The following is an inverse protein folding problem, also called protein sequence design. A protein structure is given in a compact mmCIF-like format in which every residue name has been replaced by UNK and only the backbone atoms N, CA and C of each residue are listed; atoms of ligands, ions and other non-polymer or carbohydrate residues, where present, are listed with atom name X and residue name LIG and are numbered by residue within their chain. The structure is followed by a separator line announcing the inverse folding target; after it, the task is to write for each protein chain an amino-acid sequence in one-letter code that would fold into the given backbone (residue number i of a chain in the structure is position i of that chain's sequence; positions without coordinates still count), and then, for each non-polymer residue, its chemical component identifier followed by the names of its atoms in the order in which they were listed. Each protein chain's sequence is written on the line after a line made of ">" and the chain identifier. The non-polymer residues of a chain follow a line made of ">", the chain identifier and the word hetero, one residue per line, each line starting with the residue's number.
data_IF_210788661092
#
_entry.id   IF_210788661092
#
_cell.length_a   1.000
_cell.length_b   1.000
_cell.length_c   1.000
_cell.angle_alpha   90.00
_cell.angle_beta   90.00
_cell.angle_gamma   90.00
#
_symmetry.space_group_name_H-M   'P 1'
#
loop_
_entity.id
_entity.type
_entity.pdbx_description
1 polymer ?
#
# COMPACT_ATOMS: atom_id res chain seq x y z
N UNK A 1 -13.20 24.72 20.24
CA UNK A 1 -11.56 24.09 20.28
C UNK A 1 -11.48 22.89 21.18
N UNK A 2 -11.18 21.81 20.56
CA UNK A 2 -11.63 20.36 20.93
C UNK A 2 -10.28 20.07 20.66
N UNK A 3 -8.91 20.13 21.31
CA UNK A 3 -7.60 19.89 21.55
C UNK A 3 -7.48 18.19 21.25
N UNK A 4 -8.02 17.53 20.50
CA UNK A 4 -7.95 16.17 20.32
C UNK A 4 -6.01 16.39 19.63
N UNK A 5 -5.05 16.54 20.30
CA UNK A 5 -3.58 16.12 19.67
C UNK A 5 -3.51 14.67 19.97
N UNK A 6 -3.55 13.69 18.91
CA UNK A 6 -3.48 12.02 18.88
C UNK A 6 -1.95 12.00 19.36
N UNK A 7 -2.05 11.27 20.65
CA UNK A 7 -0.85 10.69 21.58
C UNK A 7 -0.39 9.54 20.03
N UNK A 8 0.51 10.12 20.01
CA UNK A 8 1.07 9.06 19.16
C UNK A 8 2.08 8.49 19.99
N UNK A 9 1.93 7.28 20.50
CA UNK A 9 2.94 6.55 21.52
C UNK A 9 4.48 6.28 20.98
N UNK A 10 5.46 6.71 22.07
CA UNK A 10 6.89 7.18 21.77
C UNK A 10 7.29 5.60 21.58
N UNK A 11 7.25 4.96 20.59
CA UNK A 11 7.20 3.76 20.21
C UNK A 11 8.82 3.97 19.24
N UNK A 12 9.96 3.49 19.85
CA UNK A 12 11.29 3.61 18.37
C UNK A 12 10.62 3.32 17.26
N UNK A 13 10.33 4.14 16.29
CA UNK A 13 9.81 4.04 15.03
C UNK A 13 10.81 3.24 14.25
N UNK A 14 10.30 2.09 13.99
CA UNK A 14 11.04 1.23 13.01
C UNK A 14 11.69 2.38 11.49
N UNK A 15 12.99 2.24 11.15
CA UNK A 15 13.49 2.73 9.99
C UNK A 15 12.79 1.66 9.05
N UNK A 16 11.52 1.90 8.35
CA UNK A 16 10.89 1.82 7.36
C UNK A 16 11.90 1.95 6.00
N UNK A 17 12.54 3.23 6.18
CA UNK A 17 12.98 3.23 4.37
C UNK A 17 14.21 3.00 4.49
N UNK A 18 15.16 1.87 5.36
CA UNK A 18 16.17 1.35 5.52
C UNK A 18 15.60 -0.35 5.11
N UNK A 19 14.50 -0.72 5.99
CA UNK A 19 14.41 -2.00 6.06
C UNK A 19 13.76 -2.50 4.36
N UNK A 20 13.09 -1.21 3.89
CA UNK A 20 12.22 -1.83 2.52
C UNK A 20 13.45 -1.53 1.32
N UNK A 21 14.04 -0.37 1.48
CA UNK A 21 15.58 -0.23 0.69
C UNK A 21 16.38 -1.64 0.30
N UNK A 22 16.37 -1.95 1.38
CA UNK A 22 17.41 -3.39 1.56
C UNK A 22 16.67 -4.74 0.77
N UNK A 23 15.94 -4.53 0.91
CA UNK A 23 15.24 -6.30 -0.21
C UNK A 23 14.13 -5.36 -1.65
N UNK A 24 14.40 -4.23 -1.69
CA UNK A 24 12.98 -3.55 -2.47
C UNK A 24 14.38 -2.51 -3.56
N UNK A 25 13.53 -2.21 -4.58
CA UNK A 25 14.25 -1.66 -5.41
C UNK A 25 13.55 -0.04 -5.01
N UNK A 26 14.05 1.50 -5.20
CA UNK A 26 13.82 2.33 -4.34
C UNK A 26 12.61 2.89 -4.54
N UNK A 27 11.95 3.39 -5.50
CA UNK A 27 10.68 3.04 -5.62
C UNK A 27 9.57 2.55 -5.31
N UNK A 28 9.62 1.37 -4.85
CA UNK A 28 8.60 0.50 -4.63
C UNK A 28 9.48 0.34 -2.85
N UNK A 29 10.12 0.26 -2.23
CA UNK A 29 10.65 0.58 -1.25
C UNK A 29 10.27 2.09 -0.32
N UNK A 30 10.68 3.04 -0.91
CA UNK A 30 10.13 5.00 -0.71
C UNK A 30 8.45 4.74 0.12
N UNK A 31 7.46 4.27 -1.47
CA UNK A 31 6.43 4.46 -0.54
C UNK A 31 5.89 3.40 0.41
N UNK A 32 6.23 2.50 0.05
CA UNK A 32 6.14 1.76 1.13
C UNK A 32 6.31 2.03 2.55
N UNK A 33 7.83 2.47 2.86
CA UNK A 33 8.62 2.87 3.66
C UNK A 33 7.31 4.10 4.24
N UNK A 34 7.11 4.84 3.82
CA UNK A 34 5.94 5.56 4.30
C UNK A 34 4.37 5.31 4.56
N UNK A 35 3.65 4.16 3.36
CA UNK A 35 2.86 3.90 4.26
C UNK A 35 3.01 2.72 5.31
N UNK A 36 4.01 2.15 5.74
CA UNK A 36 4.12 1.56 6.58
C UNK A 36 4.09 1.89 8.20
N UNK A 37 4.50 3.11 8.13
CA UNK A 37 4.46 4.09 9.30
C UNK A 37 2.83 4.29 9.52
N UNK A 38 1.96 4.78 8.61
CA UNK A 38 0.23 5.06 8.91
C UNK A 38 0.13 3.16 9.44
N UNK A 39 0.52 2.16 9.14
CA UNK A 39 -0.13 0.79 9.22
C UNK A 39 0.16 0.84 10.90
N UNK A 40 1.62 0.73 11.20
CA UNK A 40 2.32 -0.18 12.33
C UNK A 40 1.45 1.07 13.54
N UNK A 41 0.64 1.98 13.64
CA UNK A 41 0.03 2.97 14.58
C UNK A 41 -1.50 2.61 13.98
N UNK A 42 -1.60 1.65 14.05
CA UNK A 42 -3.36 1.41 13.63
C UNK A 42 -3.79 0.21 14.48
N UNK A 43 -4.86 0.37 15.25
CA UNK A 43 -5.28 -0.73 15.74
C UNK A 43 -6.37 -1.37 15.01
N UNK A 44 -5.45 -2.86 15.08
CA UNK A 44 -5.99 -4.34 14.40
C UNK A 44 -6.39 -5.37 15.36
N UNK A 45 -7.97 -4.58 15.36
CA UNK A 45 -8.76 -6.13 16.33
C UNK A 45 -8.54 -7.42 15.36
N UNK A 46 -7.90 -8.26 16.16
CA UNK A 46 -8.25 -9.89 15.69
C UNK A 46 -9.48 -10.55 15.87
N UNK A 47 -9.78 -11.04 14.76
CA UNK A 47 -9.17 -11.46 13.57
C UNK A 47 -9.05 -10.71 12.52
N UNK A 48 -7.77 -10.35 11.67
CA UNK A 48 -7.17 -9.31 10.64
C UNK A 48 -7.25 -9.84 9.42
N UNK A 49 -7.97 -9.56 8.60
CA UNK A 49 -7.82 -9.74 7.41
C UNK A 49 -6.93 -8.28 6.69
N UNK A 50 -6.11 -9.19 5.48
CA UNK A 50 -5.53 -8.34 4.45
C UNK A 50 -6.23 -8.59 3.04
N UNK A 51 -6.49 -7.86 2.49
CA UNK A 51 -6.93 -8.15 1.13
C UNK A 51 -5.72 -7.94 -0.49
N UNK A 52 -5.27 -8.54 -0.54
CA UNK A 52 -4.23 -8.27 -1.68
C UNK A 52 -2.92 -8.67 -0.85
N UNK A 53 -2.69 -9.57 -0.24
CA UNK A 53 -1.60 -9.95 0.90
C UNK A 53 -0.03 -9.73 -0.21
N UNK A 54 -0.60 -9.89 -1.15
CA UNK A 54 1.08 -10.13 -2.03
C UNK A 54 1.77 -11.31 -1.70
N UNK A 55 3.41 -11.31 -1.54
CA UNK A 55 4.20 -11.34 -1.25
C UNK A 55 4.74 -11.57 0.16
N UNK A 56 3.95 -10.89 1.02
CA UNK A 56 3.42 -10.71 2.02
C UNK A 56 5.10 -9.83 3.13
N UNK A 57 5.71 -9.35 1.78
CA UNK A 57 6.95 -8.54 2.49
C UNK A 57 6.68 -7.46 2.98
N UNK A 58 5.71 -6.79 2.86
CA UNK A 58 4.51 -5.10 3.63
C UNK A 58 4.30 -5.76 4.85
N UNK A 59 3.59 -6.57 4.93
CA UNK A 59 3.13 -7.24 6.39
C UNK A 59 4.23 -7.51 7.00
N UNK A 60 5.41 -8.39 6.59
CA UNK A 60 6.08 -8.94 8.06
C UNK A 60 7.01 -7.82 8.19
N UNK A 61 7.58 -6.44 7.90
CA UNK A 61 8.22 -5.47 8.09
C UNK A 61 7.41 -4.54 9.30
N UNK A 62 5.77 -4.31 8.48
CA UNK A 62 5.39 -3.60 9.17
C UNK A 62 4.40 -3.88 10.47
N UNK A 63 4.36 -5.10 10.71
CA UNK A 63 3.44 -5.88 11.85
C UNK A 63 4.70 -6.73 12.38
N UNK A 64 4.78 -6.04 14.39
CA UNK A 64 5.26 -7.10 14.99
C UNK A 64 4.54 -8.03 15.00
N UNK A 65 2.96 -8.08 15.06
CA UNK A 65 2.27 -9.56 15.33
C UNK A 65 1.87 -9.86 13.78
N UNK A 66 1.54 -11.42 13.77
CA UNK A 66 1.20 -12.38 12.47
C UNK A 66 -0.58 -11.87 12.61
N UNK A 67 -0.79 -11.57 11.13
CA UNK A 67 -1.55 -11.55 10.71
C UNK A 67 -2.69 -12.27 10.59
N UNK A 68 -3.99 -12.38 11.05
CA UNK A 68 -4.42 -14.15 10.76
C UNK A 68 -4.60 -14.37 9.55
N UNK A 69 -5.12 -13.74 8.47
CA UNK A 69 -5.51 -13.85 7.17
C UNK A 69 -5.17 -13.05 6.11
N UNK A 70 -4.50 -13.81 5.17
CA UNK A 70 -3.29 -13.00 4.00
C UNK A 70 -4.19 -13.99 2.72
N UNK A 71 -5.51 -12.91 1.62
CA UNK A 71 -5.53 -13.60 0.73
C UNK A 71 -5.09 -12.59 -0.76
N UNK A 72 -4.55 -13.17 -1.77
CA UNK A 72 -4.55 -13.17 -2.99
C UNK A 72 -4.21 -14.23 -3.95
N UNK A 73 -5.01 -13.43 -4.67
CA UNK A 73 -5.81 -14.45 -5.91
C UNK A 73 -4.32 -14.91 -6.68
N UNK A 74 -2.84 -14.71 -6.73
CA UNK A 74 -2.02 -15.50 -7.35
C UNK A 74 -1.47 -16.29 -6.68
N UNK A 75 -1.00 -17.66 -7.27
CA UNK A 75 -0.39 -18.20 -6.74
C UNK A 75 1.47 -17.87 -6.30
N UNK A 76 1.88 -17.41 -7.41
CA UNK A 76 3.27 -17.00 -7.40
C UNK A 76 3.59 -16.42 -5.41
N UNK A 77 2.91 -15.13 -5.56
CA UNK A 77 2.97 -14.10 -4.29
C UNK A 77 2.54 -14.87 -3.15
N UNK A 78 1.58 -15.70 -2.85
CA UNK A 78 0.88 -16.34 -2.06
C UNK A 78 2.45 -17.65 -1.52
N UNK A 79 2.72 -18.21 -2.43
CA UNK A 79 3.93 -18.94 -2.32
C UNK A 79 5.15 -18.03 -1.62
N UNK A 80 5.34 -16.98 -2.09
CA UNK A 80 6.48 -16.27 -1.79
C UNK A 80 6.20 -15.59 0.07
N UNK A 81 4.67 -15.46 0.10
CA UNK A 81 4.77 -14.65 1.21
C UNK A 81 4.40 -15.58 2.81
N UNK A 82 4.46 -17.36 2.08
CA UNK A 82 4.95 -18.31 3.01
C UNK A 82 6.68 -18.25 3.69
N UNK A 83 7.46 -17.42 3.22
CA UNK A 83 8.95 -17.59 3.58
C UNK A 83 8.88 -16.32 4.70
N UNK A 84 7.94 -15.41 4.70
CA UNK A 84 8.51 -14.54 5.13
C UNK A 84 7.40 -14.65 7.11
N UNK A 85 6.29 -15.61 6.97
CA UNK A 85 5.98 -16.09 7.97
C UNK A 85 4.74 -15.23 8.79
N UNK A 86 4.57 -14.06 7.42
CA UNK A 86 4.01 -12.64 8.41
C UNK A 86 2.38 -13.04 8.70
N UNK A 87 2.03 -14.07 8.18
CA UNK A 87 0.39 -14.59 8.47
C UNK A 87 0.48 -16.04 8.93
N UNK A 88 -1.00 -15.62 9.44
CA UNK A 88 -1.63 -17.29 10.66
C UNK A 88 -1.97 -18.46 9.66
N UNK A 89 -2.76 -17.68 8.37
CA UNK A 89 -3.27 -18.75 7.83
C UNK A 89 -2.89 -17.40 5.87
N UNK A 90 -2.77 -18.18 4.98
CA UNK A 90 -2.45 -17.72 4.06
C UNK A 90 -3.33 -18.37 2.44
N UNK A 91 -4.69 -17.58 1.64
CA UNK A 91 -5.48 -18.15 1.46
C UNK A 91 -5.38 -17.61 -0.15
N UNK A 92 -5.24 -18.26 -1.43
CA UNK A 92 -4.85 -18.19 -2.74
C UNK A 92 -6.65 -17.98 -3.28
N UNK A 93 -7.27 -16.91 -3.56
CA UNK A 93 -8.60 -17.00 -3.52
C UNK A 93 -8.56 -15.30 -4.37
N UNK A 94 -10.11 -15.28 -5.33
CA UNK A 94 -10.35 -14.11 -5.81
C UNK A 94 -11.04 -12.92 -4.76
N UNK A 95 -10.36 -12.03 -4.49
CA UNK A 95 -11.16 -11.00 -3.55
C UNK A 95 -12.38 -10.52 -3.91
N UNK A 96 -13.19 -11.17 -4.42
CA UNK A 96 -14.48 -10.69 -4.81
C UNK A 96 -15.38 -11.96 -4.49
N UNK A 97 -15.04 -12.94 -4.29
CA UNK A 97 -15.58 -14.34 -3.70
C UNK A 97 -14.77 -14.56 -2.96
N UNK A 98 -14.24 -14.70 -1.65
CA UNK A 98 -13.44 -15.25 -0.57
C UNK A 98 -14.05 -16.10 0.13
N UNK A 99 -13.50 -17.20 1.02
CA UNK A 99 -14.08 -18.57 1.01
C UNK A 99 -14.36 -18.16 2.86
N UNK A 100 -14.28 -17.16 3.01
CA UNK A 100 -15.06 -16.60 4.42
C UNK A 100 -16.43 -16.71 4.74
N UNK A 101 -16.88 -16.80 5.89
CA UNK A 101 -18.44 -16.81 6.46
C UNK A 101 -18.48 -14.96 6.34
N UNK A 102 -19.87 -14.75 6.66
CA UNK A 102 -20.17 -13.25 6.46
C UNK A 102 -19.74 -12.66 8.16
N UNK A 103 -19.43 -11.47 8.60
CA UNK A 103 -19.13 -10.91 9.61
C UNK A 103 -18.00 -11.82 10.62
N UNK A 104 -16.64 -12.43 10.28
CA UNK A 104 -16.02 -13.19 10.40
C UNK A 104 -14.73 -12.36 10.92
N UNK A 105 -14.63 -11.38 10.11
CA UNK A 105 -13.00 -10.76 10.74
C UNK A 105 -13.70 -9.23 11.25
N UNK A 106 -12.62 -8.97 12.12
CA UNK A 106 -12.88 -7.64 13.45
C UNK A 106 -12.29 -6.74 13.07
N UNK A 107 -11.28 -6.61 12.11
CA UNK A 107 -10.59 -5.34 11.21
C UNK A 107 -9.65 -6.36 9.83
N UNK A 108 -10.01 -5.08 8.84
CA UNK A 108 -9.14 -5.40 7.86
C UNK A 108 -8.24 -4.79 7.24
N UNK A 109 -7.44 -4.32 6.41
CA UNK A 109 -6.66 -3.45 5.33
C UNK A 109 -6.26 -3.92 4.16
N UNK A 110 -5.99 -3.06 3.05
CA UNK A 110 -5.10 -3.56 1.75
C UNK A 110 -4.33 -1.84 1.77
N UNK A 111 -2.98 -2.57 0.92
CA UNK A 111 -2.28 -1.91 1.22
C UNK A 111 -1.69 -1.87 -0.51
N UNK A 112 -1.96 -0.70 -0.71
CA UNK A 112 -1.73 -0.28 -2.30
C UNK A 112 -1.90 -1.70 -3.34
N UNK A 113 -2.97 -2.04 -3.65
CA UNK A 113 -3.83 -2.98 -4.24
C UNK A 113 -4.88 -3.01 -5.08
N UNK A 114 -6.27 -2.50 -3.99
CA UNK A 114 -7.11 -1.76 -4.69
C UNK A 114 -7.47 -0.89 -6.14
N UNK A 115 -6.43 -0.16 -6.17
CA UNK A 115 -6.11 0.39 -7.42
C UNK A 115 -5.44 -0.31 -8.43
N UNK A 116 -5.77 -1.26 -8.44
CA UNK A 116 -5.22 -2.59 -9.61
C UNK A 116 -5.96 -3.53 -10.18
N UNK A 117 -7.25 -3.54 -9.44
CA UNK A 117 -8.47 -4.50 -9.57
C UNK A 117 -9.73 -3.74 -10.58
N UNK A 118 -9.53 -4.20 -11.55
CA UNK A 118 -10.92 -3.95 -12.43
C UNK A 118 -12.10 -3.77 -12.05
N UNK A 119 -12.42 -4.50 -11.18
CA UNK A 119 -14.20 -5.34 -10.44
C UNK A 119 -13.84 -4.47 -9.25
N UNK A 120 -13.11 -3.29 -8.89
CA UNK A 120 -12.73 -3.20 -7.28
C UNK A 120 -14.70 -3.01 -6.42
N UNK A 121 -15.41 -3.11 -7.08
CA UNK A 121 -17.08 -2.46 -6.57
C UNK A 121 -17.46 -4.14 -6.02
N UNK A 122 -16.97 -5.32 -6.82
CA UNK A 122 -17.25 -6.08 -6.01
C UNK A 122 -16.43 -6.83 -4.83
N UNK A 123 -14.83 -6.31 -5.11
CA UNK A 123 -14.09 -6.61 -4.28
C UNK A 123 -14.38 -6.26 -2.86
N UNK A 124 -14.63 -4.91 -2.91
CA UNK A 124 -15.29 -4.08 -1.62
C UNK A 124 -16.53 -4.23 -1.29
N UNK A 125 -17.83 -4.81 -1.88
CA UNK A 125 -18.95 -5.37 -1.21
C UNK A 125 -18.67 -7.22 -0.56
N UNK A 126 -17.63 -7.41 -1.15
CA UNK A 126 -17.17 -8.60 -0.22
C UNK A 126 -16.75 -8.71 0.84
N UNK A 127 -15.39 -7.64 0.68
CA UNK A 127 -14.74 -7.29 2.00
C UNK A 127 -15.53 -6.44 3.06
N UNK A 128 -16.41 -6.17 2.95
CA UNK A 128 -17.71 -5.59 3.70
C UNK A 128 -18.56 -6.93 3.83
N UNK A 129 -18.67 -7.83 3.35
CA UNK A 129 -19.38 -9.16 4.07
C UNK A 129 -19.03 -9.66 4.94
N UNK A 130 -17.86 -9.77 4.98
CA UNK A 130 -16.88 -11.02 5.63
C UNK A 130 -16.33 -10.23 6.97
N UNK A 131 -16.25 -8.71 6.81
CA UNK A 131 -15.96 -8.03 7.89
C UNK A 131 -17.29 -7.69 9.19
N UNK A 132 -16.77 -7.89 10.09
CA UNK A 132 -17.93 -7.69 11.50
C UNK A 132 -18.41 -6.20 11.49
N UNK A 133 -19.81 -6.01 11.80
CA UNK A 133 -20.15 -5.23 12.08
C UNK A 133 -19.52 -3.82 12.96
N UNK A 134 -19.23 -2.59 12.91
CA UNK A 134 -18.68 -1.47 13.04
C UNK A 134 -16.47 -1.81 12.67
N UNK A 135 -16.70 -2.89 12.05
CA UNK A 135 -15.09 -2.94 11.78
C UNK A 135 -14.21 -2.15 10.80
N UNK A 136 -13.25 -1.80 11.17
CA UNK A 136 -12.44 -0.64 10.99
C UNK A 136 -11.78 -1.40 9.23
N UNK A 137 -11.87 -0.69 8.18
CA UNK A 137 -11.00 -1.41 7.15
C UNK A 137 -10.27 -0.13 6.64
N UNK A 138 -8.81 -0.39 6.60
CA UNK A 138 -7.42 0.67 6.21
C UNK A 138 -7.45 0.60 4.93
N UNK A 139 -6.96 1.57 4.14
CA UNK A 139 -6.63 1.03 2.87
C UNK A 139 -6.04 2.73 2.21
N UNK A 140 -5.18 2.58 1.62
CA UNK A 140 -4.44 3.51 0.46
C UNK A 140 -4.29 3.52 -0.86
N UNK A 141 -4.38 3.83 -1.59
CA UNK A 141 -4.36 4.16 -2.90
C UNK A 141 -3.82 5.50 -3.73
N UNK A 142 -3.49 5.57 -5.49
CA UNK A 142 -3.07 6.93 -5.47
C UNK A 142 -4.75 7.78 -5.87
N UNK A 143 -4.68 8.74 -6.32
CA UNK A 143 -5.33 9.76 -6.56
C UNK A 143 -5.20 10.32 -8.02
N UNK A 144 -6.07 11.19 -8.23
CA UNK A 144 -6.05 12.08 -9.51
C UNK A 144 -4.26 12.42 -9.69
N UNK A 145 -4.05 13.31 -8.24
CA UNK A 145 -2.47 13.81 -9.04
C UNK A 145 -1.36 12.49 -8.97
N UNK A 146 -1.73 11.40 -8.75
CA UNK A 146 -0.51 10.41 -9.34
C UNK A 146 -0.30 10.60 -10.59
N UNK A 147 -1.69 10.49 -11.30
CA UNK A 147 -0.86 10.83 -13.17
C UNK A 147 -0.69 12.24 -13.40
N UNK A 148 -0.97 13.42 -12.98
CA UNK A 148 -0.88 15.29 -13.10
C UNK A 148 0.03 15.19 -12.57
N UNK A 149 1.06 14.73 -11.90
CA UNK A 149 2.42 15.12 -11.26
C UNK A 149 3.38 14.53 -11.62
N UNK A 150 3.30 14.03 -12.66
CA UNK A 150 4.83 12.70 -13.53
C UNK A 150 5.37 14.13 -14.13
N UNK A 151 6.59 13.95 -13.99
CA UNK A 151 7.92 14.76 -14.89
C UNK A 151 7.88 15.06 -15.97
N UNK A 152 8.07 13.65 -16.67
CA UNK A 152 8.11 13.96 -17.94
C UNK A 152 6.72 13.72 -19.01
N UNK A 153 5.29 13.31 -18.41
CA UNK A 153 4.30 14.03 -18.95
C UNK A 153 4.04 15.34 -19.39
N UNK A 154 4.78 16.43 -18.65
CA UNK A 154 5.33 17.84 -19.02
C UNK A 154 5.62 17.67 -20.50
N UNK A 155 6.50 17.07 -20.98
CA UNK A 155 7.85 17.21 -22.23
C UNK A 155 6.73 16.30 -23.25
N UNK A 156 6.12 14.84 -22.60
CA UNK A 156 5.83 14.65 -23.89
C UNK A 156 4.23 14.15 -24.03
N UNK A 157 3.29 14.94 -22.85
CA UNK A 157 2.09 14.58 -22.86
C UNK A 157 1.59 13.63 -22.61
N UNK A 158 0.09 13.61 -22.88
CA UNK A 158 -0.66 12.92 -22.73
C UNK A 158 -0.13 11.32 -22.82
N UNK A 159 0.14 10.70 -24.02
CA UNK A 159 0.60 9.62 -24.57
C UNK A 159 1.65 9.24 -23.62
N UNK A 160 2.99 9.54 -22.65
CA UNK A 160 3.37 9.41 -21.38
C UNK A 160 2.90 8.90 -20.35
N UNK A 161 1.56 9.82 -19.88
CA UNK A 161 0.35 9.07 -18.80
C UNK A 161 0.16 8.25 -18.86
N UNK A 162 -0.34 7.84 -20.25
CA UNK A 162 -1.55 6.93 -20.36
C UNK A 162 0.11 5.68 -20.56
N UNK A 163 1.00 5.62 -20.88
CA UNK A 163 2.23 4.68 -21.49
C UNK A 163 2.49 4.65 -19.53
N UNK A 164 2.54 4.96 -18.94
CA UNK A 164 2.91 5.18 -17.14
C UNK A 164 2.35 4.43 -16.14
N UNK A 165 0.52 4.85 -16.49
CA UNK A 165 -0.92 4.53 -15.89
C UNK A 165 -0.37 2.37 -16.49
N UNK A 166 -0.35 2.39 -17.67
CA UNK A 166 -0.52 0.95 -18.06
C UNK A 166 0.46 0.07 -17.69
N UNK A 167 2.24 0.27 -17.34
CA UNK A 167 3.40 -0.16 -16.70
C UNK A 167 2.79 0.10 -14.87
N UNK A 168 2.52 1.00 -14.56
CA UNK A 168 2.06 0.91 -13.11
C UNK A 168 0.81 -0.18 -12.68
N UNK A 169 0.17 -0.48 -14.04
CA UNK A 169 -1.40 -1.19 -13.36
C UNK A 169 -2.30 -0.83 -13.15
N UNK A 170 -2.38 0.67 -13.08
CA UNK A 170 -3.17 1.75 -11.99
C UNK A 170 -4.86 1.85 -13.11
N UNK A 171 -5.65 1.31 -12.29
CA UNK A 171 -7.31 1.69 -12.76
C UNK A 171 -7.92 2.40 -12.21
N UNK A 172 -7.46 3.00 -10.83
CA UNK A 172 -8.28 3.44 -10.41
C UNK A 172 -7.47 4.41 -9.52
N UNK A 173 -7.31 5.88 -9.76
CA UNK A 173 -6.66 6.62 -9.41
C UNK A 173 -7.32 7.93 -9.26
N UNK A 174 -8.93 7.94 -8.61
CA UNK A 174 -9.77 8.23 -8.46
C UNK A 174 -9.88 9.82 -7.13
N UNK A 175 -10.57 10.73 -7.40
CA UNK A 175 -10.67 11.67 -6.38
C UNK A 175 -11.44 11.04 -4.92
N UNK A 176 -11.44 11.61 -3.48
CA UNK A 176 -11.91 11.26 -2.94
C UNK A 176 -13.53 10.69 -2.92
N UNK A 177 -14.06 11.41 -3.32
CA UNK A 177 -15.41 11.68 -3.70
C UNK A 177 -16.00 10.21 -4.49
N UNK A 178 -15.27 9.47 -5.19
CA UNK A 178 -15.25 8.38 -6.29
C UNK A 178 -15.28 7.58 -5.01
N UNK A 179 -14.37 7.53 -4.20
CA UNK A 179 -13.88 6.07 -3.13
C UNK A 179 -15.21 6.80 -2.23
N UNK A 180 -15.37 7.28 -1.45
CA UNK A 180 -16.22 7.41 -0.48
C UNK A 180 -17.42 6.86 -1.17
N UNK A 181 -18.65 7.34 -2.13
CA UNK A 181 -19.02 6.53 -3.17
C UNK A 181 -19.18 4.81 -3.30
N UNK A 182 -17.96 4.69 -3.48
CA UNK A 182 -17.93 3.27 -4.01
C UNK A 182 -18.13 2.75 -2.70
N UNK A 183 -17.48 2.93 -1.45
CA UNK A 183 -17.60 2.34 -0.12
C UNK A 183 -18.75 2.60 -0.21
N UNK A 184 -19.47 3.65 0.17
CA UNK A 184 -20.94 3.34 0.70
C UNK A 184 -21.89 2.60 0.16
N UNK A 185 -21.62 2.34 -1.52
CA UNK A 185 -22.59 1.65 -2.06
C UNK A 185 -22.02 -0.06 -1.62
N UNK A 186 -21.23 -0.45 -0.79
CA UNK A 186 -20.20 -1.35 -0.45
C UNK A 186 -20.88 -1.44 0.80
N UNK A 187 -21.15 -0.91 1.33
CA UNK A 187 -21.60 -0.96 3.42
C UNK A 187 -21.11 -0.38 3.59
N UNK A 188 -20.16 0.42 3.61
CA UNK A 188 -18.92 1.27 4.29
C UNK A 188 -19.36 2.59 4.87
N UNK A 189 -18.40 3.05 6.12
CA UNK A 189 -18.52 4.79 6.11
C UNK A 189 -17.29 5.40 6.03
N UNK A 190 -17.08 6.06 5.20
CA UNK A 190 -16.02 6.59 5.21
C UNK A 190 -16.06 7.48 6.53
N UNK A 191 -14.70 6.79 7.91
CA UNK A 191 -14.36 8.14 8.73
C UNK A 191 -13.83 9.22 8.60
N UNK A 192 -12.30 8.64 7.92
CA UNK A 192 -11.21 9.65 7.67
C UNK A 192 -10.46 9.42 6.31
N UNK A 193 -9.94 10.60 5.64
CA UNK A 193 -9.33 10.44 4.52
C UNK A 193 -8.06 11.71 4.85
N UNK A 194 -6.67 11.34 4.10
CA UNK A 194 -5.39 12.36 4.16
C UNK A 194 -5.17 12.21 2.60
N UNK A 195 -4.78 12.84 2.31
CA UNK A 195 -3.79 12.92 1.21
C UNK A 195 -2.11 12.77 1.66
N UNK A 196 -1.53 12.37 1.40
CA UNK A 196 0.29 11.75 1.60
C UNK A 196 0.87 11.59 0.15
N UNK A 197 2.43 11.85 0.26
CA UNK A 197 3.32 11.29 -0.81
C UNK A 197 3.19 12.51 -1.93
N UNK A 198 4.31 13.37 -1.35
CA UNK A 198 4.11 15.14 -2.11
C UNK A 198 4.31 14.58 -3.54
N UNK A 199 4.14 15.77 -4.37
CA UNK A 199 4.63 15.88 -5.67
C UNK A 199 6.07 15.85 -5.79
N UNK A 200 6.97 16.14 -5.33
CA UNK A 200 8.01 15.96 -5.33
C UNK A 200 8.79 14.20 -5.27
N UNK A 201 7.48 14.24 -4.31
CA UNK A 201 8.16 12.69 -3.93
C UNK A 201 7.32 11.11 -4.84
N UNK A 202 6.26 11.93 -5.81
CA UNK A 202 5.87 11.38 -7.02
C UNK A 202 7.00 11.28 -8.26
N UNK A 203 7.63 12.63 -8.20
CA UNK A 203 8.57 12.95 -9.34
C UNK A 203 9.85 11.92 -9.38
N UNK A 204 10.40 11.76 -7.93
CA UNK A 204 11.42 10.86 -7.43
C UNK A 204 10.88 9.14 -7.44
N UNK A 205 9.81 8.50 -7.26
CA UNK A 205 9.20 7.64 -7.91
C UNK A 205 9.10 7.13 -9.13
N UNK A 206 8.66 8.47 -9.64
CA UNK A 206 8.77 8.11 -11.22
C UNK A 206 10.52 8.10 -11.79
N UNK A 207 10.59 8.65 -12.13
CA UNK A 207 12.29 8.52 -12.18
C UNK A 207 13.08 6.77 -11.69
N UNK A 208 12.56 6.55 -10.49
CA UNK A 208 12.63 5.06 -9.76
C UNK A 208 12.50 3.83 -10.80
N UNK A 209 11.54 4.10 -11.80
CA UNK A 209 10.98 3.12 -12.69
C UNK A 209 12.26 3.16 -13.57
N UNK A 210 12.81 4.17 -14.11
CA UNK A 210 14.39 3.87 -14.72
C UNK A 210 15.46 3.75 -14.15
N UNK A 211 15.67 4.22 -12.69
CA UNK A 211 16.83 4.05 -12.22
C UNK A 211 16.95 2.53 -11.29
N UNK A 212 15.41 1.82 -11.32
CA UNK A 212 15.30 0.30 -10.95
C UNK A 212 15.60 -0.42 -12.07
N UNK A 213 16.01 -0.01 -13.31
CA UNK A 213 16.24 -1.28 -14.45
C UNK A 213 17.00 -2.28 -14.07
N UNK A 214 18.47 -1.66 -13.52
CA UNK A 214 19.94 -2.97 -13.15
C UNK A 214 18.90 -3.58 -11.85
N UNK A 215 17.75 -3.29 -10.99
CA UNK A 215 17.58 -4.55 -9.76
C UNK A 215 16.32 -5.48 -11.06
N UNK A 216 15.50 -5.04 -11.62
CA UNK A 216 15.35 -5.94 -12.56
C UNK A 216 16.03 -7.51 -13.01
N UNK A 217 17.23 -6.63 -13.73
CA UNK A 217 17.95 -7.78 -14.41
C UNK A 217 18.88 -8.53 -12.85
N UNK A 218 18.75 -7.86 -11.64
CA UNK A 218 19.56 -8.87 -10.53
C UNK A 218 17.85 -9.87 -10.03
N UNK A 219 16.79 -9.35 -10.14
CA UNK A 219 15.93 -10.46 -10.12
C UNK A 219 15.85 -11.58 -10.94
N UNK A 220 16.00 -11.19 -12.32
CA UNK A 220 15.62 -12.27 -13.14
C UNK A 220 17.11 -13.28 -13.24
N UNK A 221 17.99 -12.87 -12.91
CA UNK A 221 19.61 -13.25 -12.63
C UNK A 221 19.70 -13.95 -11.49
N UNK A 222 19.27 -13.68 -10.30
CA UNK A 222 19.60 -14.17 -8.82
C UNK A 222 18.12 -14.06 -7.67
N UNK A 223 17.21 -13.68 -8.59
CA UNK A 223 16.23 -13.83 -7.40
C UNK A 223 15.93 -12.89 -6.20
N UNK A 224 17.03 -12.45 -6.60
CA UNK A 224 16.85 -10.78 -5.31
C UNK A 224 16.83 -9.61 -6.32
N UNK A 225 16.11 -8.73 -5.56
CA UNK A 225 15.73 -7.43 -6.41
C UNK A 225 17.29 -6.64 -5.53
N UNK A 226 17.57 -6.65 -4.33
CA UNK A 226 18.97 -6.21 -4.17
C UNK A 226 20.09 -7.26 -3.47
N UNK A 227 20.85 -7.04 -4.26
CA UNK A 227 22.10 -8.11 -4.05
C UNK A 227 22.74 -7.89 -2.73
N UNK A 228 23.46 -6.55 -2.24
CA UNK A 228 23.91 -6.39 -1.04
C UNK A 228 22.95 -5.41 -0.31
N UNK A 229 22.82 -6.15 0.62
CA UNK A 229 21.87 -5.73 1.80
C UNK A 229 22.65 -4.87 3.29
N UNK A 230 23.79 -4.09 2.51
CA UNK A 230 24.77 -2.85 3.63
C UNK A 230 24.08 -2.24 3.58
N UNK A 231 24.43 -1.14 4.89
CA UNK A 231 23.82 0.06 4.69
C UNK A 231 24.96 1.41 3.94
N UNK A 232 26.05 0.70 3.97
CA UNK A 232 27.16 1.98 3.16
C UNK A 232 26.56 1.23 1.87
N UNK A 233 26.22 0.40 1.47
CA UNK A 233 25.75 0.09 -0.09
C UNK A 233 24.69 0.97 -0.04
N UNK A 234 23.76 1.26 0.80
CA UNK A 234 22.19 1.88 0.79
C UNK A 234 22.33 3.42 1.12
N UNK A 235 23.76 3.96 1.49
CA UNK A 235 23.86 4.79 2.01
C UNK A 235 23.63 5.68 1.21
N UNK A 236 23.93 6.35 -0.07
CA UNK A 236 23.30 7.52 -1.12
C UNK A 236 22.19 7.10 -1.19
N UNK A 237 21.34 5.91 -1.90
CA UNK A 237 19.99 5.51 -1.74
C UNK A 237 18.87 6.54 -1.08
N UNK A 238 19.67 6.28 -0.04
CA UNK A 238 18.58 6.44 1.52
C UNK A 238 18.50 7.77 1.67
N UNK A 239 19.79 8.29 1.90
CA UNK A 239 20.00 9.54 2.08
C UNK A 239 19.55 11.00 0.79
N UNK A 240 19.40 10.77 -0.43
CA UNK A 240 18.48 11.04 -1.14
C UNK A 240 17.19 10.71 -1.52
N UNK A 241 16.57 9.35 -0.86
CA UNK A 241 15.52 9.27 -1.20
C UNK A 241 14.37 10.32 0.71
N UNK A 242 15.20 9.39 1.80
CA UNK A 242 14.82 10.29 3.03
C UNK A 242 13.88 11.05 2.97
N UNK A 243 14.70 12.58 1.95
CA UNK A 243 14.21 13.99 1.74
C UNK A 243 12.88 13.78 1.72
N UNK A 244 12.04 13.18 1.08
CA UNK A 244 10.98 12.82 0.45
C UNK A 244 10.30 12.20 0.90
N UNK A 245 10.70 11.06 2.28
CA UNK A 245 10.03 9.63 2.65
C UNK A 245 9.23 10.42 4.20
N UNK A 246 8.52 11.82 4.04
CA UNK A 246 7.29 12.03 5.27
C UNK A 246 6.51 11.49 5.03
N UNK A 247 5.90 11.09 5.94
CA UNK A 247 4.63 10.49 6.68
C UNK A 247 3.23 11.26 6.40
N UNK A 248 3.68 12.93 6.71
CA UNK A 248 2.69 13.84 6.73
C UNK A 248 1.88 14.20 6.02
N UNK A 249 0.36 14.45 6.96
CA UNK A 249 -0.71 14.28 5.82
C UNK A 249 -0.18 16.05 4.71
N UNK A 250 -0.88 15.99 3.77
CA UNK A 250 -0.69 17.48 2.44
C UNK A 250 -1.84 17.41 1.87
N UNK A 251 -2.19 18.41 1.46
CA UNK A 251 -3.22 18.72 0.63
C UNK A 251 -2.99 18.50 -0.79
N UNK A 252 -1.86 18.56 -1.40
CA UNK A 252 -1.88 18.33 -2.46
C UNK A 252 -0.88 16.98 -2.77
N UNK A 253 -0.54 16.13 -1.73
CA UNK A 253 -0.57 14.54 -1.90
C UNK A 253 -0.97 13.75 -3.13
N UNK A 254 -0.16 12.97 -3.32
CA UNK A 254 -0.82 12.07 -4.59
C UNK A 254 -1.49 10.44 -4.19
N UNK A 255 -1.39 10.53 -3.40
CA UNK A 255 -1.62 9.30 -2.61
C UNK A 255 -2.70 9.75 -1.18
N UNK A 256 -3.87 8.73 -1.25
CA UNK A 256 -5.03 9.05 -0.26
C UNK A 256 -5.22 7.84 0.33
N UNK A 257 -4.72 7.80 2.24
CA UNK A 257 -5.02 6.63 2.63
C UNK A 257 -6.59 7.16 3.37
N UNK A 258 -7.06 5.68 3.32
CA UNK A 258 -8.61 5.84 4.34
C UNK A 258 -8.86 4.85 5.66
N UNK A 259 -9.59 5.63 6.24
CA UNK A 259 -10.71 4.83 7.10
C UNK A 259 -11.89 4.85 7.28
N UNK A 260 -12.33 3.42 6.32
CA UNK A 260 -13.64 3.40 6.26
C UNK A 260 -13.87 2.43 7.92
N UNK A 261 -14.94 2.28 8.20
CA UNK A 261 -15.94 1.60 9.11
C UNK A 261 -17.23 0.91 8.34
N UNK A 262 -17.46 -0.75 8.53
CA UNK A 262 -18.35 -1.17 7.89
C UNK A 262 -19.62 -0.99 8.81
N UNK A 263 -20.84 -0.95 7.95
CA UNK A 263 -22.15 -0.41 8.34
C UNK A 263 -23.06 -1.82 9.31
#
# INVERSE_FOLDING_TARGET
>A
MDNRQSQIPDHKSKDFLFLQLRDLPYFRAFLRAVESSYYQNLSLPAPVYDVGCGDGHFASLTFDQKIDVGLDPWHGPIHEAKKFGAYKSLVEADGAKSPFPSNHFASGFSNSVLEHIPHIDAVLKETARVLKKDAPFYFCVPNTRYLSELSISRVLGKGYTEWFRKISRVQHADEPEIWRERLERAGFNTEQHWHYFSPASMRVLEWGHYFGLPSVFARIFTGKWIISRTEWNLWLTKNYVSKYASPEPLEDGTFTFYIARKK
#
